data_IF_427292142188
#
_entry.id   IF_427292142188
#
_cell.length_a   1.000
_cell.length_b   1.000
_cell.length_c   1.000
_cell.angle_alpha   90.00
_cell.angle_beta   90.00
_cell.angle_gamma   90.00
#
_symmetry.space_group_name_H-M   'P 1'
#
loop_
_entity.id
_entity.type
_entity.pdbx_description
1 polymer ?
#
# COMPACT_ATOMS: atom_id res chain seq x y z
N UNK A 1 32.08 7.26 -5.70
CA UNK A 1 31.33 7.09 -4.18
C UNK A 1 31.21 8.11 -3.41
N UNK A 2 32.11 9.21 -3.14
CA UNK A 2 31.45 10.72 -2.86
C UNK A 2 29.84 11.36 -3.34
N UNK A 3 30.19 11.49 -4.80
CA UNK A 3 29.28 11.88 -5.37
C UNK A 3 27.75 11.41 -5.51
N UNK A 4 27.63 10.15 -5.28
CA UNK A 4 26.43 9.54 -5.13
C UNK A 4 25.88 9.57 -3.76
N UNK A 5 26.69 9.61 -2.43
CA UNK A 5 26.86 10.17 -1.44
C UNK A 5 26.34 11.48 -1.25
N UNK A 6 26.63 12.18 -2.07
CA UNK A 6 26.39 13.54 -1.60
C UNK A 6 24.49 13.84 -2.15
N UNK A 7 24.68 13.09 -3.76
CA UNK A 7 23.42 13.15 -4.48
C UNK A 7 22.13 12.43 -3.37
N UNK A 8 22.35 11.41 -3.18
CA UNK A 8 21.67 10.68 -2.02
C UNK A 8 20.96 12.07 -0.92
N UNK A 9 22.01 12.33 -0.31
CA UNK A 9 21.59 13.47 0.53
C UNK A 9 20.96 14.45 0.20
N UNK A 10 21.11 15.21 -1.21
CA UNK A 10 20.33 16.16 -1.47
C UNK A 10 18.99 15.61 -2.10
N UNK A 11 18.37 14.33 -2.30
CA UNK A 11 17.35 13.57 -2.35
C UNK A 11 16.51 13.54 -1.50
N UNK A 12 17.64 12.75 -0.37
CA UNK A 12 16.47 13.04 0.88
C UNK A 12 15.90 14.07 1.38
N UNK A 13 17.10 15.37 1.32
CA UNK A 13 16.74 16.58 1.49
C UNK A 13 15.10 17.23 0.21
N UNK A 14 15.24 17.30 -0.55
CA UNK A 14 14.07 17.44 -1.51
C UNK A 14 12.85 16.77 -1.19
N UNK A 15 12.95 15.47 -1.23
CA UNK A 15 11.69 14.42 -0.32
C UNK A 15 11.38 14.59 0.79
N UNK A 16 12.28 15.16 1.99
CA UNK A 16 11.82 16.12 2.68
C UNK A 16 11.21 17.27 2.97
N UNK A 17 10.85 17.67 2.25
CA UNK A 17 10.27 19.18 1.36
C UNK A 17 8.49 19.14 0.73
N UNK A 18 8.61 17.88 0.15
CA UNK A 18 7.25 17.01 -0.47
C UNK A 18 6.63 16.31 0.41
N UNK A 19 6.87 15.80 1.66
CA UNK A 19 6.36 15.10 2.55
C UNK A 19 7.07 15.29 4.01
N UNK A 20 6.14 14.33 5.07
CA UNK A 20 6.69 14.39 6.11
C UNK A 20 8.45 14.23 6.11
N UNK A 21 9.43 14.62 6.38
CA UNK A 21 11.49 14.52 6.26
C UNK A 21 11.21 13.22 7.02
N UNK A 22 10.25 13.59 8.40
CA UNK A 22 10.81 11.97 9.57
C UNK A 22 10.09 10.85 8.35
N UNK A 23 9.56 10.69 7.93
CA UNK A 23 8.89 9.49 6.79
C UNK A 23 9.72 8.91 6.16
N UNK A 24 10.40 9.91 5.32
CA UNK A 24 11.09 9.62 4.14
C UNK A 24 12.40 9.12 4.96
N UNK A 25 13.02 9.63 5.79
CA UNK A 25 14.51 9.13 6.55
C UNK A 25 14.10 7.29 7.23
N UNK A 26 12.99 7.31 7.44
CA UNK A 26 12.26 5.94 8.30
C UNK A 26 11.76 4.84 7.62
N UNK A 27 11.59 5.62 6.23
CA UNK A 27 11.22 4.77 4.68
C UNK A 27 13.06 4.00 3.99
N UNK A 28 13.68 5.28 3.95
CA UNK A 28 14.98 5.10 3.46
C UNK A 28 15.86 4.22 4.56
N UNK A 29 15.63 4.67 6.15
CA UNK A 29 16.60 4.10 7.26
C UNK A 29 16.19 2.13 7.09
N UNK A 30 14.91 1.90 6.79
CA UNK A 30 14.58 0.50 6.94
C UNK A 30 14.62 0.11 5.46
N UNK A 31 14.59 0.51 4.60
CA UNK A 31 15.07 -0.19 3.54
C UNK A 31 16.49 -0.06 2.55
N UNK A 32 17.33 0.73 3.27
CA UNK A 32 18.65 0.99 2.57
C UNK A 32 19.71 -0.23 3.14
N UNK A 33 19.25 -1.70 4.35
CA UNK A 33 20.80 -1.86 4.70
C UNK A 33 20.41 -3.21 5.18
N UNK A 34 19.08 -3.69 5.65
CA UNK A 34 18.82 -4.56 6.06
C UNK A 34 18.04 -5.81 5.06
N UNK A 35 17.22 -5.25 3.95
CA UNK A 35 16.48 -6.45 3.11
C UNK A 35 16.19 -5.78 1.95
N UNK A 36 17.04 -5.48 1.39
CA UNK A 36 16.80 -4.78 -0.39
C UNK A 36 15.67 -5.68 -1.17
N UNK A 37 15.90 -7.26 -0.82
CA UNK A 37 15.27 -8.60 -1.67
C UNK A 37 13.61 -8.14 -1.62
N UNK A 38 13.99 -7.53 -0.21
CA UNK A 38 12.06 -7.23 0.30
C UNK A 38 11.99 -5.91 -0.22
N UNK A 39 12.12 -4.82 -0.64
CA UNK A 39 11.89 -3.82 -0.51
C UNK A 39 10.77 -3.76 -1.46
N UNK A 40 10.32 -3.87 -2.33
CA UNK A 40 9.75 -4.24 -3.93
C UNK A 40 9.51 -5.41 -4.29
N UNK A 41 8.83 -5.29 -5.13
CA UNK A 41 7.93 -6.42 -6.53
C UNK A 41 6.81 -5.89 -7.13
N UNK A 42 7.41 -4.92 -8.31
CA UNK A 42 6.70 -4.06 -9.35
C UNK A 42 6.22 -4.79 -10.76
N UNK A 43 5.24 -5.00 -10.67
CA UNK A 43 5.09 -5.81 -11.85
C UNK A 43 4.06 -4.55 -13.14
N UNK A 44 5.21 -4.78 -14.01
CA UNK A 44 4.72 -4.01 -14.82
C UNK A 44 3.68 -4.77 -16.44
N UNK A 45 2.13 -4.00 -16.76
CA UNK A 45 1.90 -4.19 -17.81
C UNK A 45 2.44 -4.07 -19.01
N UNK A 46 1.89 -5.41 -20.13
CA UNK A 46 2.76 -4.84 -21.45
C UNK A 46 2.44 -3.82 -22.20
N UNK A 47 1.40 -2.88 -21.73
CA UNK A 47 0.92 -1.80 -22.54
C UNK A 47 1.83 -0.87 -21.39
N UNK A 48 1.78 -0.53 -20.51
CA UNK A 48 2.76 0.22 -20.11
C UNK A 48 4.26 0.27 -20.20
N UNK A 49 4.47 -1.01 -20.89
CA UNK A 49 6.27 -1.08 -21.96
C UNK A 49 5.93 -0.74 -22.82
N UNK A 50 4.89 -0.31 -23.54
CA UNK A 50 4.60 0.12 -24.96
C UNK A 50 4.19 1.47 -24.77
N UNK A 51 3.53 1.76 -23.99
CA UNK A 51 2.79 3.02 -24.39
C UNK A 51 3.76 4.34 -23.54
N UNK A 52 4.18 3.74 -22.37
CA UNK A 52 4.49 4.74 -21.08
C UNK A 52 6.38 4.23 -20.45
N UNK A 53 7.28 3.48 -21.22
CA UNK A 53 8.38 3.42 -20.86
C UNK A 53 9.38 4.34 -20.22
N UNK A 54 9.04 5.38 -21.04
CA UNK A 54 9.92 6.75 -20.34
C UNK A 54 9.69 7.15 -18.69
N UNK A 55 8.62 7.32 -18.40
CA UNK A 55 7.97 7.44 -17.56
C UNK A 55 8.44 6.43 -16.57
N UNK A 56 7.94 5.01 -17.06
CA UNK A 56 8.84 4.27 -16.47
C UNK A 56 9.91 3.67 -15.85
N UNK A 57 10.66 3.79 -16.47
CA UNK A 57 12.66 3.97 -16.82
C UNK A 57 13.04 4.96 -15.32
N UNK A 58 12.61 6.08 -15.98
CA UNK A 58 12.66 7.48 -15.19
C UNK A 58 12.32 6.68 -13.38
N UNK A 59 10.88 6.30 -13.00
CA UNK A 59 10.81 6.30 -11.53
C UNK A 59 11.43 5.18 -10.96
N UNK A 60 11.84 4.20 -12.28
CA UNK A 60 12.81 2.83 -11.35
C UNK A 60 14.12 3.81 -11.03
N UNK A 61 14.52 4.30 -12.38
CA UNK A 61 15.81 5.50 -12.10
C UNK A 61 15.72 5.74 -10.74
N UNK A 62 14.91 6.68 -10.37
CA UNK A 62 14.64 7.41 -8.79
C UNK A 62 14.87 6.26 -8.05
N UNK A 63 13.81 5.62 -8.09
CA UNK A 63 14.36 4.36 -6.61
C UNK A 63 15.67 3.58 -6.55
N UNK A 64 16.39 3.47 -7.82
CA UNK A 64 17.76 3.07 -7.64
C UNK A 64 18.69 4.44 -7.20
N UNK A 65 18.77 5.48 -7.31
CA UNK A 65 19.47 6.51 -7.04
C UNK A 65 19.06 6.90 -5.74
N UNK A 66 18.29 6.80 -4.96
CA UNK A 66 18.14 6.70 -3.62
C UNK A 66 18.70 5.68 -2.90
N UNK A 67 18.64 4.29 -3.20
CA UNK A 67 19.52 3.23 -2.57
C UNK A 67 18.26 2.48 -2.45
N UNK A 68 16.86 2.09 -3.21
CA UNK A 68 16.11 1.25 -3.51
C UNK A 68 16.43 0.50 -4.70
N UNK A 69 16.13 -0.74 -4.69
CA UNK A 69 16.01 -1.85 -5.80
C UNK A 69 15.43 -2.53 -5.90
N UNK A 70 13.92 -2.35 -6.65
CA UNK A 70 12.99 -3.35 -6.82
C UNK A 70 13.12 -4.23 -7.78
N UNK A 71 12.52 -5.08 -7.46
CA UNK A 71 12.61 -6.79 -8.49
C UNK A 71 11.31 -6.04 -9.83
N UNK A 72 11.72 -5.69 -10.21
CA UNK A 72 10.31 -5.85 -11.98
C UNK A 72 10.13 -7.29 -12.88
N UNK A 73 8.48 -7.20 -12.49
CA UNK A 73 8.32 -8.32 -13.76
C UNK A 73 7.55 -7.75 -14.62
N UNK A 74 7.72 -8.05 -15.23
CA UNK A 74 6.92 -7.63 -17.13
C UNK A 74 6.21 -8.67 -17.86
N UNK A 75 4.88 -8.19 -18.02
CA UNK A 75 4.26 -9.07 -19.03
C UNK A 75 4.63 -8.14 -20.63
N UNK A 76 4.31 -8.88 -21.85
CA UNK A 76 4.32 -8.19 -22.79
C UNK A 76 2.90 -8.51 -23.96
N UNK A 77 1.94 -8.19 -23.52
CA UNK A 77 0.05 -8.68 -23.42
C UNK A 77 0.47 -8.23 -25.29
N UNK A 78 0.43 -6.52 -25.13
CA UNK A 78 -0.30 -6.15 -26.58
C UNK A 78 1.13 -6.21 -27.59
N UNK A 79 1.84 -6.41 -27.43
CA UNK A 79 3.47 -6.62 -28.21
C UNK A 79 3.46 -8.26 -28.39
N UNK A 80 2.74 -9.05 -27.87
CA UNK A 80 2.60 -10.78 -28.07
C UNK A 80 1.55 -10.78 -28.95
N UNK A 81 0.11 -10.16 -29.01
CA UNK A 81 -1.10 -9.76 -29.56
C UNK A 81 -0.97 -9.82 -31.04
N UNK A 82 0.19 -8.19 -31.35
CA UNK A 82 0.37 -8.15 -32.95
C UNK A 82 1.22 -8.99 -33.06
N UNK A 83 2.49 -9.28 -32.53
CA UNK A 83 3.69 -10.39 -33.21
C UNK A 83 2.26 -12.00 -33.80
N UNK A 84 1.76 -12.12 -33.05
CA UNK A 84 0.92 -14.09 -33.19
C UNK A 84 -0.25 -13.21 -34.82
N UNK A 85 -0.71 -11.63 -34.53
CA UNK A 85 -1.75 -11.73 -35.73
C UNK A 85 -0.92 -11.81 -36.88
N UNK A 86 0.48 -10.98 -36.31
CA UNK A 86 1.27 -11.05 -38.04
C UNK A 86 1.76 -12.56 -38.59
N UNK A 87 1.81 -13.35 -37.75
CA UNK A 87 1.99 -14.71 -38.04
C UNK A 87 0.79 -15.77 -38.40
N UNK A 88 -0.37 -14.62 -38.40
CA UNK A 88 -1.59 -15.46 -38.96
C UNK A 88 -2.12 -16.73 -37.44
N UNK A 89 -1.73 -16.22 -36.51
CA UNK A 89 -2.24 -16.98 -35.23
C UNK A 89 -3.32 -16.57 -34.71
N UNK A 90 -4.31 -17.25 -34.78
CA UNK A 90 -5.45 -16.54 -34.34
C UNK A 90 -5.23 -16.12 -32.36
N UNK A 91 -5.91 -15.34 -31.70
CA UNK A 91 -5.95 -15.56 -29.88
C UNK A 91 -6.71 -16.20 -29.59
N UNK A 92 -6.19 -17.56 -28.63
CA UNK A 92 -7.53 -18.18 -28.14
C UNK A 92 -7.59 -17.67 -26.75
N UNK A 93 -8.71 -17.93 -25.98
CA UNK A 93 -8.55 -17.50 -24.37
C UNK A 93 -9.37 -18.50 -23.91
N UNK A 94 -9.30 -19.25 -23.00
CA UNK A 94 -10.11 -20.01 -22.05
C UNK A 94 -10.01 -19.89 -20.47
N UNK A 95 -10.82 -19.15 -19.56
CA UNK A 95 -11.02 -18.64 -18.66
C UNK A 95 -9.74 -17.26 -18.56
N UNK A 96 -10.15 -17.03 -19.15
CA UNK A 96 -9.25 -16.12 -19.25
C UNK A 96 -7.37 -16.31 -19.83
N UNK A 97 -7.12 -16.65 -19.46
CA UNK A 97 -5.32 -17.49 -20.19
C UNK A 97 -5.39 -17.98 -21.28
N UNK A 98 -4.73 -17.53 -22.00
CA UNK A 98 -3.69 -17.40 -23.40
C UNK A 98 -3.94 -19.58 -23.70
N UNK A 99 -4.73 -19.56 -24.92
CA UNK A 99 -4.51 -20.91 -24.95
C UNK A 99 -2.96 -21.00 -25.62
N UNK A 100 -1.78 -21.93 -25.49
CA UNK A 100 -0.16 -21.31 -25.86
C UNK A 100 0.14 -22.82 -26.89
N UNK A 101 0.19 -22.86 -28.59
CA UNK A 101 0.54 -23.92 -29.06
C UNK A 101 1.91 -24.22 -28.77
N UNK A 102 2.89 -24.78 -29.97
CA UNK A 102 4.19 -25.10 -30.19
C UNK A 102 4.79 -24.21 -30.81
N UNK A 103 4.07 -23.20 -32.09
CA UNK A 103 4.25 -22.61 -32.99
C UNK A 103 3.87 -20.88 -32.42
N UNK A 104 2.89 -20.50 -31.47
CA UNK A 104 3.05 -19.82 -30.46
C UNK A 104 3.82 -19.19 -29.14
N UNK A 105 4.12 -20.20 -28.88
CA UNK A 105 5.51 -20.43 -27.61
C UNK A 105 6.98 -19.81 -28.15
N UNK A 106 7.03 -20.03 -29.68
CA UNK A 106 8.10 -19.43 -30.03
C UNK A 106 8.01 -18.26 -30.11
N UNK A 107 7.05 -17.56 -30.39
CA UNK A 107 6.47 -16.09 -30.45
C UNK A 107 6.39 -15.46 -29.21
N UNK A 108 6.03 -16.02 -28.06
CA UNK A 108 5.66 -15.87 -26.84
C UNK A 108 7.23 -15.51 -26.48
N UNK A 109 8.28 -16.65 -26.64
CA UNK A 109 9.57 -16.45 -26.06
C UNK A 109 10.40 -15.42 -26.61
N UNK A 110 10.33 -14.95 -28.12
CA UNK A 110 10.66 -14.35 -28.51
C UNK A 110 10.37 -12.74 -28.31
N UNK A 111 9.14 -12.35 -28.15
CA UNK A 111 8.38 -11.02 -27.68
C UNK A 111 8.60 -10.87 -26.06
N UNK A 112 8.58 -12.08 -25.35
CA UNK A 112 9.18 -11.69 -24.18
C UNK A 112 10.89 -11.32 -23.89
N UNK A 113 11.54 -11.73 -24.55
CA UNK A 113 13.15 -11.78 -24.59
C UNK A 113 13.17 -10.52 -25.27
N UNK A 114 12.58 -9.92 -25.93
CA UNK A 114 12.85 -8.39 -26.95
C UNK A 114 12.25 -7.51 -25.63
N UNK A 115 11.28 -7.43 -24.78
CA UNK A 115 10.08 -6.01 -24.71
C UNK A 115 11.49 -6.37 -22.79
N UNK A 116 12.25 -7.85 -22.52
CA UNK A 116 12.35 -7.88 -21.30
C UNK A 116 14.14 -7.00 -21.45
N UNK A 117 14.82 -6.90 -22.54
CA UNK A 117 15.96 -6.26 -22.75
C UNK A 117 15.98 -5.35 -23.00
N UNK A 118 14.61 -4.63 -24.23
CA UNK A 118 13.86 -3.33 -24.19
C UNK A 118 14.15 -2.39 -22.92
N UNK A 119 13.28 -2.87 -22.09
CA UNK A 119 13.28 -2.10 -20.53
C UNK A 119 14.70 -2.20 -19.89
N UNK A 120 15.42 -3.54 -20.37
CA UNK A 120 16.54 -3.07 -19.58
C UNK A 120 17.58 -2.17 -20.09
N UNK A 121 17.89 -1.83 -21.60
CA UNK A 121 18.50 -0.94 -21.93
C UNK A 121 17.81 0.16 -21.82
N UNK A 122 16.55 0.54 -21.73
CA UNK A 122 16.32 1.73 -21.90
C UNK A 122 16.61 2.62 -20.13
N UNK A 123 16.77 1.36 -18.87
CA UNK A 123 17.10 1.61 -17.88
C UNK A 123 18.81 1.86 -17.89
N UNK A 124 19.28 1.66 -18.46
CA UNK A 124 20.76 1.44 -18.52
C UNK A 124 21.37 2.59 -19.39
N UNK A 125 20.61 3.15 -20.46
CA UNK A 125 20.15 4.32 -21.15
C UNK A 125 20.16 5.89 -19.82
N UNK A 126 19.83 5.44 -18.97
CA UNK A 126 19.56 6.59 -17.74
C UNK A 126 20.45 6.42 -16.68
N UNK A 127 21.47 5.55 -17.14
CA UNK A 127 22.88 5.56 -16.01
C UNK A 127 22.23 4.63 -14.93
N UNK A 128 21.55 3.80 -14.99
CA UNK A 128 20.42 2.43 -14.17
C UNK A 128 21.08 1.09 -13.92
N UNK A 129 21.81 0.87 -12.89
CA UNK A 129 21.99 -0.73 -13.47
C UNK A 129 20.61 -1.71 -13.55
N UNK A 130 20.11 -2.65 -14.36
CA UNK A 130 19.74 -3.20 -14.74
C UNK A 130 19.91 -4.68 -14.71
N UNK A 131 19.89 -5.61 -15.19
CA UNK A 131 19.47 -7.16 -15.10
C UNK A 131 19.01 -7.84 -15.81
N UNK A 132 19.05 -8.00 -17.07
CA UNK A 132 18.09 -9.25 -17.44
C UNK A 132 17.86 -10.33 -17.24
N UNK A 133 16.65 -10.82 -16.60
CA UNK A 133 16.65 -12.43 -16.05
C UNK A 133 15.48 -12.76 -17.16
N UNK A 134 15.79 -13.10 -18.90
CA UNK A 134 14.64 -13.73 -18.84
C UNK A 134 13.60 -15.17 -19.10
N UNK A 135 14.43 -15.95 -17.83
CA UNK A 135 14.29 -17.02 -17.83
C UNK A 135 15.26 -17.60 -16.54
N UNK A 136 14.47 -19.11 -15.77
CA UNK A 136 15.46 -19.31 -14.81
C UNK A 136 14.85 -18.58 -13.56
N UNK A 137 14.04 -18.32 -12.96
CA UNK A 137 12.87 -17.48 -11.62
C UNK A 137 11.97 -18.65 -11.72
N UNK A 138 11.13 -19.07 -12.59
CA UNK A 138 9.62 -19.66 -12.53
C UNK A 138 10.17 -21.22 -12.74
N UNK A 139 10.16 -22.28 -12.03
CA UNK A 139 9.56 -23.09 -12.40
C UNK A 139 8.63 -23.71 -12.52
N UNK A 140 7.91 -24.44 -13.18
CA UNK A 140 6.62 -24.80 -13.75
C UNK A 140 6.33 -26.34 -14.19
N UNK A 141 5.04 -26.65 -13.62
CA UNK A 141 4.53 -27.61 -14.22
C UNK A 141 3.06 -27.31 -15.35
N UNK A 142 2.42 -28.08 -16.09
CA UNK A 142 1.73 -28.17 -17.11
C UNK A 142 0.62 -27.38 -16.22
N UNK A 143 -0.25 -26.62 -16.98
CA UNK A 143 -1.49 -25.98 -16.00
C UNK A 143 -2.03 -27.25 -16.48
N UNK A 144 -3.23 -27.07 -17.82
CA UNK A 144 -3.48 -28.46 -17.91
C UNK A 144 -3.01 -28.48 -19.87
N UNK A 145 -2.44 -29.76 -20.12
CA UNK A 145 -2.06 -29.57 -21.34
C UNK A 145 -2.69 -29.63 -22.48
N UNK A 146 -4.29 -30.06 -21.79
CA UNK A 146 -5.33 -30.55 -23.21
C UNK A 146 -5.69 -29.01 -23.67
N UNK A 147 -6.09 -28.74 -22.73
CA UNK A 147 -6.96 -27.09 -22.31
C UNK A 147 -6.01 -26.01 -22.52
N UNK A 148 -4.67 -25.61 -22.05
CA UNK A 148 -3.96 -24.57 -22.47
C UNK A 148 -3.04 -24.54 -23.30
N UNK A 149 -2.58 -26.23 -23.48
CA UNK A 149 -1.50 -26.47 -24.24
C UNK A 149 0.07 -26.14 -23.67
N UNK A 150 1.01 -25.44 -24.02
CA UNK A 150 2.27 -25.04 -23.38
C UNK A 150 1.89 -23.80 -21.99
N UNK A 151 1.07 -23.88 -21.49
CA UNK A 151 0.85 -22.87 -20.54
C UNK A 151 1.10 -23.75 -19.00
N UNK A 152 1.90 -22.91 -18.47
CA UNK A 152 2.56 -23.37 -16.69
C UNK A 152 1.81 -22.65 -15.58
N UNK A 153 1.50 -23.59 -14.57
CA UNK A 153 1.49 -23.29 -13.36
C UNK A 153 3.11 -23.33 -12.65
N UNK A 154 3.06 -22.39 -11.97
CA UNK A 154 4.79 -22.18 -11.41
C UNK A 154 4.26 -23.24 -10.04
N UNK A 155 5.32 -24.01 -9.99
CA UNK A 155 5.43 -24.93 -8.88
C UNK A 155 6.55 -24.58 -7.83
N UNK A 156 7.70 -23.95 -8.17
CA UNK A 156 8.97 -23.15 -7.00
C UNK A 156 9.10 -21.89 -7.93
N UNK A 157 10.11 -21.32 -7.01
CA UNK A 157 10.65 -20.03 -7.38
C UNK A 157 12.22 -20.60 -7.41
N UNK A 158 13.04 -20.05 -8.49
CA UNK A 158 14.46 -19.84 -8.02
C UNK A 158 15.16 -18.54 -7.58
N UNK A 159 15.04 -18.42 -6.55
CA UNK A 159 16.15 -16.79 -6.27
C UNK A 159 16.87 -16.46 -6.90
N UNK A 160 17.82 -17.83 -7.00
CA UNK A 160 19.52 -17.36 -7.19
C UNK A 160 19.94 -15.89 -8.01
N UNK A 161 19.07 -16.25 -9.73
CA UNK A 161 19.57 -14.72 -10.29
C UNK A 161 18.69 -13.44 -9.65
N UNK A 162 17.89 -13.32 -9.33
CA UNK A 162 17.45 -12.01 -8.07
C UNK A 162 18.52 -11.90 -7.67
N UNK A 163 18.72 -12.53 -6.49
CA UNK A 163 19.55 -12.26 -5.32
C UNK A 163 20.76 -11.83 -6.43
N UNK A 164 21.72 -12.79 -7.36
CA UNK A 164 22.71 -12.31 -7.93
C UNK A 164 22.70 -10.78 -7.95
N UNK A 165 21.39 -10.68 -8.61
CA UNK A 165 21.37 -9.31 -9.47
C UNK A 165 20.85 -8.03 -8.47
N UNK A 166 20.46 -8.25 -7.17
CA UNK A 166 20.42 -7.11 -5.55
C UNK A 166 21.25 -7.16 -5.38
N UNK A 167 22.42 -8.10 -5.54
CA UNK A 167 24.04 -8.15 -4.65
C UNK A 167 24.53 -7.03 -5.41
N UNK A 168 24.71 -7.14 -6.75
CA UNK A 168 25.01 -5.94 -8.00
C UNK A 168 25.11 -4.91 -7.40
N UNK A 169 23.60 -4.63 -6.94
CA UNK A 169 22.92 -3.22 -6.99
C UNK A 169 22.17 -2.94 -8.01
N UNK A 170 21.75 -3.81 -8.66
CA UNK A 170 21.53 -4.00 -9.84
C UNK A 170 19.71 -4.10 -9.96
N UNK A 171 18.54 -4.03 -10.59
CA UNK A 171 17.45 -4.09 -10.51
C UNK A 171 17.34 -5.26 -11.12
N UNK A 172 16.82 -5.97 -10.89
CA UNK A 172 15.79 -7.42 -12.07
C UNK A 172 15.18 -7.24 -12.68
N UNK A 173 15.33 -7.29 -14.03
CA UNK A 173 14.35 -7.31 -15.11
C UNK A 173 13.52 -8.67 -15.52
N UNK A 174 12.76 -9.51 -14.82
CA UNK A 174 12.13 -10.38 -15.09
C UNK A 174 11.54 -10.65 -16.03
N UNK A 175 11.18 -11.91 -16.91
CA UNK A 175 10.09 -12.10 -17.84
C UNK A 175 9.03 -13.18 -17.48
N UNK A 176 7.94 -13.04 -17.57
CA UNK A 176 6.82 -14.19 -17.32
C UNK A 176 6.71 -15.36 -17.72
N UNK A 177 8.03 -16.45 -17.68
CA UNK A 177 8.16 -17.18 -18.62
C UNK A 177 8.73 -18.51 -17.58
N UNK A 178 8.00 -19.84 -17.95
CA UNK A 178 8.39 -20.55 -16.59
C UNK A 178 9.38 -22.42 -17.39
N UNK A 179 9.56 -22.62 -16.65
CA UNK A 179 10.44 -23.86 -17.28
C UNK A 179 10.25 -25.23 -16.41
N UNK A 180 10.39 -26.03 -17.30
CA UNK A 180 10.03 -27.58 -16.25
C UNK A 180 11.28 -28.01 -16.14
N UNK A 181 11.80 -28.87 -15.60
CA UNK A 181 12.33 -29.88 -14.97
C UNK A 181 13.06 -30.32 -16.13
N UNK A 182 12.86 -30.72 -16.95
CA UNK A 182 13.25 -31.43 -18.28
C UNK A 182 13.92 -29.76 -19.38
N UNK A 183 13.55 -29.01 -18.75
CA UNK A 183 14.21 -27.41 -19.90
C UNK A 183 12.77 -27.04 -20.30
N UNK A 184 12.04 -27.27 -20.54
CA UNK A 184 10.57 -27.22 -21.37
C UNK A 184 9.83 -25.80 -21.07
N UNK A 185 10.41 -24.47 -22.09
CA UNK A 185 9.52 -23.53 -21.94
C UNK A 185 8.47 -23.35 -21.50
N UNK A 186 7.37 -22.92 -20.77
CA UNK A 186 6.10 -22.27 -20.82
C UNK A 186 5.39 -20.96 -20.48
N UNK A 187 4.69 -20.78 -20.96
CA UNK A 187 3.89 -19.49 -21.00
C UNK A 187 3.29 -19.15 -19.74
N UNK A 188 3.49 -18.40 -18.77
CA UNK A 188 2.95 -18.26 -17.64
C UNK A 188 1.97 -17.59 -17.43
N UNK A 189 0.93 -16.68 -17.16
CA UNK A 189 0.54 -15.20 -16.68
C UNK A 189 1.14 -14.60 -15.29
N UNK A 190 1.16 -13.13 -16.12
CA UNK A 190 1.79 -12.10 -15.69
C UNK A 190 1.63 -12.36 -14.15
N UNK A 191 0.10 -12.01 -13.60
CA UNK A 191 0.16 -11.99 -12.25
C UNK A 191 0.11 -13.25 -11.69
N UNK A 192 -0.55 -14.46 -12.02
CA UNK A 192 -0.10 -15.58 -11.28
C UNK A 192 1.68 -15.30 -10.84
N UNK A 193 2.16 -15.18 -11.90
CA UNK A 193 3.81 -15.61 -11.80
C UNK A 193 4.13 -14.14 -10.70
N UNK A 194 3.69 -12.92 -10.74
CA UNK A 194 4.12 -11.92 -9.95
C UNK A 194 3.12 -12.70 -8.22
N UNK A 195 2.48 -13.10 -8.21
CA UNK A 195 1.61 -13.48 -6.77
C UNK A 195 2.50 -14.79 -6.07
N UNK A 196 3.10 -15.41 -6.84
CA UNK A 196 4.00 -16.45 -6.45
C UNK A 196 5.29 -16.21 -5.92
N UNK A 197 5.81 -15.10 -6.71
CA UNK A 197 6.81 -14.68 -6.64
C UNK A 197 7.26 -13.57 -5.43
N UNK A 198 6.14 -13.29 -5.13
CA UNK A 198 5.61 -12.40 -3.97
C UNK A 198 5.13 -12.75 -2.79
N UNK A 199 4.70 -14.32 -2.73
CA UNK A 199 4.68 -15.26 -1.69
C UNK A 199 5.54 -15.60 -1.02
N UNK A 200 6.70 -15.71 -1.90
CA UNK A 200 8.17 -16.74 -1.76
C UNK A 200 8.81 -14.94 -1.12
N UNK A 201 9.03 -13.77 -1.71
CA UNK A 201 9.91 -12.85 -1.20
C UNK A 201 9.23 -12.30 0.16
N UNK A 202 7.97 -12.00 -0.04
CA UNK A 202 7.47 -11.54 1.08
C UNK A 202 7.74 -10.24 1.46
N UNK A 203 7.59 -9.46 -0.05
CA UNK A 203 7.90 -7.74 0.12
C UNK A 203 6.95 -7.05 0.88
N UNK A 204 7.73 -5.65 1.29
CA UNK A 204 6.63 -4.73 1.99
C UNK A 204 6.08 -4.21 1.15
N UNK A 205 6.13 -3.49 -0.49
CA UNK A 205 5.65 -2.93 -1.65
C UNK A 205 5.43 -3.87 -2.30
N UNK A 206 4.01 -4.48 -3.12
CA UNK A 206 3.39 -4.85 -4.16
C UNK A 206 2.95 -3.83 -5.22
N UNK A 207 3.91 -3.50 -5.80
CA UNK A 207 3.39 -2.47 -7.37
C UNK A 207 2.59 -2.96 -8.27
N UNK A 208 1.42 -2.47 -8.96
CA UNK A 208 0.92 -3.08 -10.18
C UNK A 208 0.57 -1.61 -10.79
N UNK A 209 1.58 -1.74 -11.86
CA UNK A 209 1.92 -0.68 -12.69
C UNK A 209 0.60 -0.56 -13.87
N UNK A 210 -0.41 0.36 -13.92
CA UNK A 210 -1.26 0.17 -15.17
C UNK A 210 -1.13 1.80 -15.58
N UNK A 211 -2.05 1.60 -16.48
CA UNK A 211 -2.85 2.83 -17.37
C UNK A 211 -3.75 3.74 -16.69
N UNK A 212 -4.29 3.05 -15.76
CA UNK A 212 -5.37 4.48 -15.36
C UNK A 212 -4.88 4.07 -13.85
N UNK A 213 -4.01 4.22 -13.37
CA UNK A 213 -3.46 4.42 -12.23
C UNK A 213 -3.98 4.26 -11.22
N UNK A 214 -5.49 3.40 -10.53
CA UNK A 214 -5.76 3.01 -9.17
C UNK A 214 -6.93 1.86 -9.80
N UNK A 215 -7.35 1.97 -8.96
CA UNK A 215 -8.97 1.66 -8.53
C UNK A 215 -9.89 2.49 -8.85
N UNK A 216 -11.11 2.46 -9.45
CA UNK A 216 -11.93 3.58 -9.39
C UNK A 216 -13.34 3.46 -8.36
N UNK A 217 -14.01 4.27 -7.92
CA UNK A 217 -15.10 4.21 -7.21
C UNK A 217 -16.47 4.43 -7.92
N UNK A 218 -17.54 4.69 -7.62
CA UNK A 218 -18.90 4.52 -8.05
C UNK A 218 -18.76 5.80 -9.52
N UNK A 219 -17.97 6.96 -9.02
CA UNK A 219 -17.58 8.30 -9.23
C UNK A 219 -17.00 8.19 -10.54
N UNK A 220 -15.97 7.26 -10.83
CA UNK A 220 -14.97 7.41 -11.62
C UNK A 220 -13.56 7.69 -11.12
N UNK A 221 -13.89 8.02 -9.54
CA UNK A 221 -12.40 9.03 -9.44
C UNK A 221 -11.58 7.82 -8.63
N UNK A 222 -10.26 7.82 -8.46
CA UNK A 222 -9.37 7.06 -7.93
C UNK A 222 -9.82 6.70 -6.13
N UNK A 223 -10.02 5.55 -5.97
CA UNK A 223 -9.69 5.15 -4.46
C UNK A 223 -8.24 5.20 -3.70
N UNK A 224 -8.12 6.23 -2.98
CA UNK A 224 -6.81 6.23 -2.18
C UNK A 224 -6.46 5.36 -1.69
N UNK A 225 -7.14 4.60 -0.84
CA UNK A 225 -6.73 3.53 -0.17
C UNK A 225 -7.95 2.54 0.46
N UNK A 226 -7.55 1.23 0.80
CA UNK A 226 -8.40 0.02 0.88
C UNK A 226 -7.87 -0.83 2.20
N UNK A 227 -8.54 -0.81 3.20
CA UNK A 227 -8.54 -1.38 4.70
C UNK A 227 -8.98 -3.34 4.40
N UNK A 228 -8.54 -3.79 3.83
CA UNK A 228 -9.52 -5.40 4.10
C UNK A 228 -9.99 -5.45 5.26
N UNK A 229 -9.77 -5.56 6.35
CA UNK A 229 -10.26 -5.48 7.42
C UNK A 229 -11.55 -5.34 7.89
N UNK A 230 -11.56 -3.71 7.49
CA UNK A 230 -12.76 -3.45 7.67
C UNK A 230 -13.78 -2.97 6.53
N UNK A 231 -13.31 -2.87 5.22
CA UNK A 231 -14.46 -2.46 4.50
C UNK A 231 -14.32 -3.55 3.12
N UNK A 232 -13.79 -4.93 3.14
CA UNK A 232 -14.06 -5.61 2.05
C UNK A 232 -14.91 -6.32 1.93
N UNK A 233 -15.65 -6.54 2.91
CA UNK A 233 -17.26 -6.96 2.65
C UNK A 233 -18.35 -5.98 1.96
N UNK A 234 -18.28 -5.13 2.78
CA UNK A 234 -19.03 -3.85 2.43
C UNK A 234 -18.42 -3.08 0.80
N UNK A 235 -17.43 -3.49 0.34
CA UNK A 235 -17.11 -2.99 -1.22
C UNK A 235 -16.86 -3.88 -1.89
N UNK A 236 -17.01 -5.30 -1.72
CA UNK A 236 -17.38 -6.71 -2.44
C UNK A 236 -19.12 -6.81 -2.43
N UNK A 237 -19.76 -6.32 -1.84
CA UNK A 237 -21.31 -6.08 -2.01
C UNK A 237 -21.67 -4.82 -2.59
N UNK A 238 -20.71 -4.02 -3.16
CA UNK A 238 -21.26 -2.84 -3.98
C UNK A 238 -21.49 -3.45 -5.52
N UNK A 239 -23.08 -3.00 -6.26
CA UNK A 239 -22.88 -3.35 -7.45
C UNK A 239 -21.99 -3.02 -8.51
N UNK A 240 -20.92 -1.78 -7.90
CA UNK A 240 -20.28 -1.02 -9.75
C UNK A 240 -19.15 -1.96 -9.17
N UNK A 241 -18.60 -3.03 -7.97
CA UNK A 241 -17.65 -3.66 -8.28
C UNK A 241 -18.13 -4.94 -8.91
N UNK A 242 -17.35 -4.99 -10.39
CA UNK A 242 -18.05 -6.10 -11.02
C UNK A 242 -16.82 -6.13 -12.02
N UNK A 243 -16.86 -7.31 -12.80
CA UNK A 243 -15.89 -8.26 -13.43
C UNK A 243 -14.53 -8.35 -13.10
N UNK A 244 -13.74 -7.80 -13.85
CA UNK A 244 -12.13 -7.66 -13.64
C UNK A 244 -11.81 -7.04 -12.53
N UNK A 245 -12.61 -5.84 -11.95
CA UNK A 245 -12.39 -4.72 -10.50
C UNK A 245 -12.45 -6.25 -9.52
N UNK A 246 -13.44 -7.07 -9.59
CA UNK A 246 -13.81 -7.98 -8.46
C UNK A 246 -12.85 -8.85 -8.41
N UNK A 247 -12.30 -9.67 -9.56
CA UNK A 247 -11.24 -10.19 -9.67
C UNK A 247 -9.75 -9.64 -8.89
N UNK A 248 -9.86 -8.63 -9.35
CA UNK A 248 -8.08 -7.98 -9.02
C UNK A 248 -8.36 -7.82 -7.34
N UNK A 249 -9.57 -7.66 -7.09
CA UNK A 249 -9.53 -7.03 -5.17
C UNK A 249 -9.55 -8.33 -4.80
N UNK A 250 -10.52 -9.34 -5.25
CA UNK A 250 -10.07 -10.79 -4.09
C UNK A 250 -8.55 -11.33 -4.76
N UNK A 251 -7.89 -11.06 -5.55
CA UNK A 251 -6.51 -12.04 -5.67
C UNK A 251 -5.48 -10.53 -4.86
N UNK A 252 -6.00 -9.32 -4.79
CA UNK A 252 -5.18 -8.86 -3.90
C UNK A 252 -5.18 -9.31 -2.46
N UNK A 253 -6.80 -9.69 -1.90
CA UNK A 253 -7.21 -9.76 -0.28
C UNK A 253 -6.19 -11.22 -0.22
N UNK A 254 -6.35 -11.89 -0.86
CA UNK A 254 -5.55 -13.26 -1.12
C UNK A 254 -4.05 -13.27 -1.05
N UNK A 255 -3.70 -12.40 -2.01
CA UNK A 255 -2.18 -12.33 -1.73
C UNK A 255 -1.60 -11.79 0.16
N UNK A 256 -2.20 -10.80 0.09
CA UNK A 256 -2.65 -9.71 1.30
C UNK A 256 -2.50 -10.50 3.00
N UNK A 257 -3.48 -11.98 2.69
CA UNK A 257 -3.75 -13.02 3.51
C UNK A 257 -2.28 -13.51 4.22
N UNK A 258 -1.63 -14.04 2.97
CA UNK A 258 -0.08 -14.85 3.31
C UNK A 258 0.88 -14.04 3.46
N UNK A 259 1.08 -12.58 3.75
CA UNK A 259 1.36 -11.62 3.99
C UNK A 259 1.85 -11.31 5.35
N UNK A 260 2.78 -10.90 6.00
CA UNK A 260 2.77 -9.40 7.05
C UNK A 260 2.04 -8.60 6.97
N UNK A 261 1.59 -7.75 8.30
CA UNK A 261 0.93 -6.74 8.39
C UNK A 261 1.37 -5.74 8.06
N UNK A 262 2.67 -5.57 7.29
CA UNK A 262 3.48 -4.41 7.37
C UNK A 262 3.71 -4.19 5.54
N UNK A 263 3.04 -5.54 4.76
CA UNK A 263 2.75 -5.50 3.25
C UNK A 263 1.53 -4.69 2.81
N UNK A 264 1.97 -3.98 1.79
CA UNK A 264 1.15 -3.56 1.02
C UNK A 264 0.55 -3.36 -0.42
N UNK A 265 -0.36 -3.25 -1.07
CA UNK A 265 -0.22 -3.46 -2.79
C UNK A 265 -0.71 -2.19 -2.98
N UNK A 266 0.25 -1.39 -4.03
CA UNK A 266 0.01 -0.11 -4.69
C UNK A 266 -0.24 -0.52 -6.03
N UNK A 267 -1.87 0.59 -6.30
CA UNK A 267 -1.40 0.08 -8.05
C UNK A 267 -1.72 1.50 -8.14
N UNK A 268 -1.07 2.00 -9.56
CA UNK A 268 -0.32 3.55 -9.91
C UNK A 268 -0.15 3.34 -10.98
N UNK A 269 0.30 4.68 -11.79
CA UNK A 269 1.15 4.68 -12.86
C UNK A 269 2.23 5.43 -13.01
N UNK A 270 2.92 4.56 -13.62
CA UNK A 270 4.39 4.72 -13.93
C UNK A 270 5.30 6.63 -13.30
N UNK A 271 4.67 7.45 -13.90
CA UNK A 271 4.74 8.67 -12.86
C UNK A 271 4.62 8.84 -11.69
N UNK A 272 3.79 8.41 -10.95
CA UNK A 272 3.22 8.72 -9.89
C UNK A 272 3.68 7.72 -9.44
N UNK A 273 4.86 6.63 -9.30
CA UNK A 273 4.88 5.64 -8.41
C UNK A 273 5.90 5.99 -7.60
N UNK A 274 6.84 7.35 -7.99
CA UNK A 274 7.45 7.45 -6.59
C UNK A 274 6.70 8.39 -5.57
N UNK A 275 5.76 9.22 -5.62
CA UNK A 275 4.46 9.99 -5.07
C UNK A 275 3.67 9.31 -4.25
N UNK A 276 3.67 7.64 -4.63
CA UNK A 276 2.64 6.44 -4.27
C UNK A 276 3.53 5.71 -3.29
N UNK A 277 4.95 5.54 -3.96
CA UNK A 277 5.87 5.03 -2.22
C UNK A 277 6.02 6.02 -1.29
N UNK A 278 6.42 7.09 -1.07
CA UNK A 278 6.91 8.04 -0.59
C UNK A 278 6.49 9.26 -0.24
N UNK A 279 4.54 9.21 -0.21
CA UNK A 279 4.07 10.10 0.68
C UNK A 279 2.97 9.20 0.88
N UNK A 280 2.01 9.91 2.31
CA UNK A 280 1.19 9.64 2.81
C UNK A 280 -0.40 9.61 1.71
N UNK A 281 -0.54 10.61 0.67
CA UNK A 281 -1.24 11.35 0.26
C UNK A 281 -1.33 9.67 -0.96
N UNK A 282 -0.17 9.32 -1.37
CA UNK A 282 0.15 8.44 -2.56
C UNK A 282 -0.59 9.41 -3.69
N UNK A 283 -0.76 8.88 -4.86
CA UNK A 283 -1.59 8.91 -6.20
C UNK A 283 -1.81 7.43 -7.13
N UNK A 284 -2.44 7.19 -6.27
CA UNK A 284 -3.23 5.49 -6.53
C UNK A 284 -3.78 5.09 -5.87
N UNK A 285 -4.29 3.66 -5.65
CA UNK A 285 -4.79 2.52 -4.48
C UNK A 285 -3.84 2.14 -3.65
N UNK A 286 -4.22 2.40 -3.15
CA UNK A 286 -3.15 1.53 -1.64
C UNK A 286 -4.11 1.06 -0.68
N UNK A 287 -3.73 -0.71 -1.22
CA UNK A 287 -4.70 -1.74 -0.52
C UNK A 287 -3.81 -2.67 0.78
N UNK A 288 -4.60 -2.37 1.70
CA UNK A 288 -3.69 -3.13 2.92
C UNK A 288 -4.74 -4.23 3.67
N UNK A 289 -3.85 -5.05 4.06
CA UNK A 289 -4.84 -5.92 5.17
C UNK A 289 -5.53 -5.07 6.36
N UNK A 290 -4.81 -4.24 6.88
CA UNK A 290 -5.01 -3.44 7.89
C UNK A 290 -5.59 -4.25 9.07
N UNK A 291 -5.92 -3.63 10.07
CA UNK A 291 -5.33 -4.32 11.71
C UNK A 291 -7.35 -4.30 11.87
N UNK A 292 -8.27 -5.27 12.55
CA UNK A 292 -9.54 -5.25 12.75
C UNK A 292 -9.25 -4.42 13.77
N UNK A 293 -10.12 -3.57 14.11
CA UNK A 293 -10.83 -2.12 15.31
C UNK A 293 -11.73 -3.30 16.00
N UNK A 294 -11.20 -3.67 17.63
CA UNK A 294 -12.31 -4.17 18.75
C UNK A 294 -12.86 -2.90 19.13
N UNK A 295 -13.91 -2.97 19.47
CA UNK A 295 -14.75 -2.74 20.33
C UNK A 295 -15.10 -2.76 21.29
N UNK A 296 -15.00 -1.63 23.01
CA UNK A 296 -14.90 -1.64 24.35
C UNK A 296 -16.12 -0.75 24.59
N UNK A 297 -16.98 -1.43 25.62
CA UNK A 297 -17.97 -0.01 26.47
C UNK A 297 -17.15 0.42 27.80
N UNK A 298 -15.76 -0.25 28.06
CA UNK A 298 -15.53 -0.30 29.46
C UNK A 298 -14.06 -0.45 29.67
N UNK A 299 -13.23 -0.69 30.52
CA UNK A 299 -11.97 -1.05 30.47
C UNK A 299 -11.74 -2.72 30.61
N UNK A 300 -12.75 -3.26 30.17
CA UNK A 300 -13.04 -4.45 30.87
C UNK A 300 -12.26 -4.77 29.77
N UNK A 301 -11.12 -6.19 29.60
CA UNK A 301 -10.94 -7.03 28.34
C UNK A 301 -9.69 -6.35 27.65
N UNK A 302 -9.94 -4.44 28.23
CA UNK A 302 -7.96 -4.13 27.44
C UNK A 302 -7.01 -4.52 28.26
N UNK A 303 -5.59 -4.37 27.50
CA UNK A 303 -4.33 -4.10 27.65
C UNK A 303 -4.09 -2.68 28.35
N UNK A 304 -4.31 -2.61 29.35
CA UNK A 304 -4.06 -1.40 30.12
C UNK A 304 -2.56 -0.76 29.82
N UNK A 305 -1.85 -1.74 29.56
CA UNK A 305 -0.80 -1.63 29.58
C UNK A 305 0.18 -0.98 28.37
N UNK A 306 -0.09 -2.01 27.10
CA UNK A 306 0.14 -1.31 26.17
C UNK A 306 -1.03 -0.16 25.56
N UNK A 307 -2.42 -0.13 26.04
CA UNK A 307 -2.76 1.24 25.94
C UNK A 307 -1.78 2.36 26.27
N UNK A 308 -1.47 2.51 27.63
CA UNK A 308 -0.79 3.45 28.02
C UNK A 308 0.53 3.54 27.03
N UNK A 309 1.09 2.75 26.95
CA UNK A 309 2.42 2.32 26.28
C UNK A 309 1.98 3.75 24.27
N UNK A 310 0.73 3.00 23.97
CA UNK A 310 0.64 3.68 22.94
C UNK A 310 -0.13 5.14 22.96
N UNK A 311 -0.62 5.48 23.85
CA UNK A 311 -1.31 6.79 24.68
C UNK A 311 0.36 7.77 24.34
N UNK A 312 1.37 6.89 25.12
CA UNK A 312 2.62 8.27 25.75
C UNK A 312 3.24 7.86 24.13
N UNK A 313 3.50 6.87 23.66
CA UNK A 313 4.57 6.95 22.45
C UNK A 313 3.70 8.32 21.26
N UNK A 314 2.59 8.00 21.36
CA UNK A 314 1.70 8.94 20.14
C UNK A 314 1.58 10.55 20.72
N UNK A 315 1.83 10.62 21.80
CA UNK A 315 1.79 12.25 22.20
C UNK A 315 2.86 12.57 22.29
N UNK A 316 4.08 11.37 22.64
CA UNK A 316 5.53 11.84 23.21
C UNK A 316 5.48 12.87 25.03
N UNK A 317 4.35 11.99 25.53
CA UNK A 317 4.31 12.77 26.95
C UNK A 317 3.71 11.88 27.58
N UNK A 318 3.32 11.47 28.94
CA UNK A 318 3.57 10.64 30.03
C UNK A 318 1.84 10.84 30.59
N UNK A 319 0.98 9.85 30.57
CA UNK A 319 -0.43 9.81 31.14
C UNK A 319 -0.41 9.90 32.69
N UNK A 320 -1.42 10.70 32.96
CA UNK A 320 -1.82 10.83 34.28
C UNK A 320 -1.50 9.81 34.75
N UNK A 321 -1.14 9.13 36.35
CA UNK A 321 -1.19 8.24 36.54
C UNK A 321 -2.80 7.27 36.98
N UNK A 322 -3.38 7.97 37.74
CA UNK A 322 -4.77 8.16 37.91
C UNK A 322 -5.81 8.34 36.36
N UNK A 323 -5.11 8.09 35.62
CA UNK A 323 -6.40 8.15 34.27
C UNK A 323 -7.47 7.16 33.96
N UNK A 324 -6.56 5.39 34.40
CA UNK A 324 -7.49 4.61 33.60
C UNK A 324 -8.90 4.32 35.39
N UNK A 325 -8.27 5.14 36.06
CA UNK A 325 -8.80 4.89 37.45
C UNK A 325 -10.07 6.06 37.48
N UNK A 326 -9.90 7.16 37.39
CA UNK A 326 -10.58 8.45 37.23
C UNK A 326 -11.38 8.69 35.59
N UNK A 327 -11.04 7.83 34.47
CA UNK A 327 -11.86 8.13 33.10
C UNK A 327 -12.95 6.81 33.07
N UNK A 328 -13.97 7.26 33.12
CA UNK A 328 -14.85 6.27 33.05
C UNK A 328 -15.35 6.35 31.14
N UNK A 329 -14.73 5.58 30.24
CA UNK A 329 -14.83 5.32 29.22
C UNK A 329 -16.44 5.19 28.35
N UNK A 330 -17.14 5.75 27.75
CA UNK A 330 -18.10 5.44 26.91
C UNK A 330 -18.31 4.41 25.74
N UNK A 331 -16.96 4.38 24.98
CA UNK A 331 -16.80 3.53 23.89
C UNK A 331 -15.04 3.77 23.95
N UNK A 332 -14.47 2.47 23.52
CA UNK A 332 -13.02 2.43 22.68
C UNK A 332 -13.11 1.80 21.96
N UNK A 333 -12.50 2.51 20.79
CA UNK A 333 -12.05 1.78 19.48
C UNK A 333 -10.29 1.59 19.24
N UNK A 334 -10.26 0.39 19.17
CA UNK A 334 -8.82 -0.04 19.77
C UNK A 334 -8.32 -1.07 18.59
N UNK A 335 -7.55 -0.64 17.36
CA UNK A 335 -7.02 -1.79 16.91
C UNK A 335 -6.16 -2.73 17.29
N UNK A 336 -6.46 -4.50 16.99
CA UNK A 336 -5.98 -5.06 17.59
C UNK A 336 -4.76 -5.70 18.12
N UNK A 337 -3.75 -5.04 17.20
CA UNK A 337 -2.27 -4.95 17.70
C UNK A 337 -2.24 -3.23 18.74
N UNK A 338 -2.63 -2.71 19.10
CA UNK A 338 -2.68 -1.26 19.47
C UNK A 338 -1.66 -0.02 18.97
N UNK A 339 -1.87 -0.20 18.26
CA UNK A 339 -1.33 1.13 17.12
C UNK A 339 -1.94 2.24 16.88
N UNK A 340 -3.68 1.80 16.74
CA UNK A 340 -4.29 2.65 17.08
C UNK A 340 -5.43 3.06 17.64
N UNK A 341 -5.99 4.00 18.61
CA UNK A 341 -6.78 3.66 20.00
C UNK A 341 -7.89 5.37 19.62
N UNK A 342 -9.04 5.38 19.77
CA UNK A 342 -9.52 6.22 20.12
C UNK A 342 -10.50 6.13 21.59
N UNK A 343 -10.66 6.98 22.47
CA UNK A 343 -11.40 6.64 23.73
C UNK A 343 -11.95 8.07 23.87
N UNK A 344 -13.81 7.64 23.77
CA UNK A 344 -14.30 8.22 24.08
C UNK A 344 -14.83 8.28 25.53
N UNK A 345 -15.66 9.01 25.84
CA UNK A 345 -16.29 9.45 27.41
C UNK A 345 -17.61 9.81 27.12
N UNK A 346 -18.73 10.48 27.77
CA UNK A 346 -19.87 10.66 28.43
C UNK A 346 -19.75 12.47 28.77
N UNK A 347 -20.06 13.46 28.35
CA UNK A 347 -19.67 14.70 28.69
C UNK A 347 -21.07 16.04 28.04
N UNK A 348 -21.30 15.84 28.96
CA UNK A 348 -22.44 17.04 28.36
C UNK A 348 -23.85 16.43 27.86
N UNK A 349 -23.74 14.83 28.00
CA UNK A 349 -24.78 14.27 27.99
C UNK A 349 -24.27 13.69 26.32
N UNK A 350 -23.11 14.25 25.84
CA UNK A 350 -22.72 13.95 24.36
C UNK A 350 -21.39 13.07 24.57
N UNK A 351 -21.15 12.33 23.49
CA UNK A 351 -19.72 11.77 23.39
C UNK A 351 -18.73 12.74 22.92
N UNK A 352 -17.92 12.34 23.91
CA UNK A 352 -16.61 12.92 23.86
C UNK A 352 -15.31 12.53 23.43
N UNK A 353 -14.24 13.01 22.18
CA UNK A 353 -13.17 12.13 21.91
C UNK A 353 -11.78 12.64 22.87
N UNK A 354 -11.74 11.90 24.25
CA UNK A 354 -10.74 11.79 24.48
C UNK A 354 -9.09 11.97 24.73
N UNK A 355 -9.18 10.81 23.78
CA UNK A 355 -7.99 10.31 22.97
C UNK A 355 -8.35 9.85 21.43
N UNK A 356 -7.37 10.86 20.89
CA UNK A 356 -7.26 9.66 19.53
C UNK A 356 -5.57 9.48 19.55
N UNK A 357 -5.04 8.14 19.52
CA UNK A 357 -3.87 7.61 19.47
C UNK A 357 -3.40 7.10 18.43
N UNK A 358 -2.35 7.21 17.89
CA UNK A 358 -1.85 6.37 16.74
C UNK A 358 -0.38 7.12 16.31
N UNK A 359 0.41 5.63 16.68
CA UNK A 359 1.78 5.16 16.62
C UNK A 359 2.17 5.73 15.33
N UNK A 360 3.92 6.74 15.29
CA UNK A 360 3.78 7.03 13.93
C UNK A 360 4.08 5.80 12.64
N UNK A 361 4.58 4.76 13.02
CA UNK A 361 4.25 3.58 12.29
C UNK A 361 2.97 3.70 11.19
N UNK A 362 1.81 3.56 12.40
CA UNK A 362 0.58 3.44 11.88
C UNK A 362 -0.14 4.73 10.96
N UNK A 363 0.69 6.20 11.36
CA UNK A 363 0.22 7.24 10.56
C UNK A 363 0.87 7.00 8.86
N UNK A 364 -0.38 7.23 8.16
CA UNK A 364 0.42 6.52 6.67
C UNK A 364 0.05 4.92 6.40
N UNK A 365 -0.37 4.16 7.63
CA UNK A 365 -1.45 3.27 7.05
C UNK A 365 -2.98 3.13 6.85
N UNK A 366 -2.97 4.38 7.22
CA UNK A 366 -4.33 4.72 6.99
C UNK A 366 -5.18 4.26 8.34
N UNK A 367 -4.52 3.46 9.37
CA UNK A 367 -5.48 2.59 10.54
C UNK A 367 -5.65 3.91 11.53
N UNK A 368 -4.92 4.81 11.55
CA UNK A 368 -5.99 6.18 12.10
C UNK A 368 -7.41 6.35 11.23
N UNK A 369 -7.46 6.48 10.26
CA UNK A 369 -8.88 6.38 9.34
C UNK A 369 -9.61 5.65 9.75
N UNK A 370 -8.99 4.43 9.51
CA UNK A 370 -10.10 2.99 9.73
C UNK A 370 -10.86 3.22 11.02
N UNK A 371 -9.72 3.73 12.11
CA UNK A 371 -10.51 3.58 13.83
C UNK A 371 -11.69 4.72 13.52
N UNK A 372 -11.45 5.63 13.17
CA UNK A 372 -11.79 6.98 12.80
C UNK A 372 -13.33 6.66 12.14
N UNK A 373 -13.02 6.16 10.92
CA UNK A 373 -14.68 5.48 10.32
C UNK A 373 -15.60 4.64 11.34
N UNK A 374 -15.14 3.76 11.64
CA UNK A 374 -15.57 2.90 12.66
C UNK A 374 -16.21 3.57 13.83
N UNK A 375 -15.41 4.54 14.61
CA UNK A 375 -16.13 5.07 15.31
C UNK A 375 -17.37 5.69 15.06
N UNK A 376 -17.13 6.67 13.79
CA UNK A 376 -17.89 7.54 13.48
C UNK A 376 -19.24 7.12 13.00
N UNK A 377 -19.19 6.14 12.36
CA UNK A 377 -20.61 5.14 12.00
C UNK A 377 -21.59 4.58 13.25
N UNK A 378 -20.90 4.39 14.55
CA UNK A 378 -21.26 4.09 15.15
C UNK A 378 -21.72 5.65 16.86
N UNK A 379 -21.46 6.77 16.04
CA UNK A 379 -21.18 7.74 17.09
C UNK A 379 -21.46 9.27 16.38
N UNK A 380 -22.45 9.23 16.10
CA UNK A 380 -22.85 10.17 15.09
C UNK A 380 -23.23 11.90 15.71
N UNK A 381 -22.91 11.58 16.62
CA UNK A 381 -22.54 13.58 17.31
C UNK A 381 -21.50 13.11 18.01
N UNK A 382 -20.67 13.81 18.01
CA UNK A 382 -19.67 14.02 18.94
C UNK A 382 -18.27 15.31 18.85
N UNK A 383 -17.82 15.43 19.91
CA UNK A 383 -17.00 17.07 19.98
C UNK A 383 -15.88 16.68 20.79
N UNK A 384 -15.17 17.26 20.57
CA UNK A 384 -13.38 17.26 21.02
C UNK A 384 -12.54 18.33 21.03
N UNK A 385 -11.22 18.39 21.47
CA UNK A 385 -10.17 19.42 21.76
C UNK A 385 -9.19 18.98 21.34
N UNK A 386 -8.53 20.24 21.00
CA UNK A 386 -6.94 19.77 20.60
C UNK A 386 -5.94 20.77 20.62
N UNK A 387 -4.75 20.54 20.74
CA UNK A 387 -3.58 21.89 20.75
C UNK A 387 -3.75 22.64 19.45
N UNK A 388 -3.25 23.84 19.81
CA UNK A 388 -3.50 24.80 18.65
C UNK A 388 -1.95 24.28 17.02
N UNK A 389 -0.62 24.00 18.12
CA UNK A 389 0.14 23.16 16.82
C UNK A 389 0.22 21.78 16.91
N UNK A 390 -0.85 20.88 17.20
CA UNK A 390 -1.22 19.25 16.59
C UNK A 390 -1.28 19.51 15.19
N UNK A 391 -0.35 18.13 14.82
CA UNK A 391 -0.25 18.29 13.19
C UNK A 391 -2.01 17.61 12.78
N UNK A 392 -2.20 16.63 13.98
CA UNK A 392 -3.50 16.29 13.29
C UNK A 392 -4.95 17.10 12.95
N UNK A 393 -4.70 18.22 13.42
CA UNK A 393 -5.40 19.26 12.82
C UNK A 393 -6.23 19.61 11.87
N UNK A 394 -5.54 19.31 10.81
CA UNK A 394 -5.75 19.12 9.32
C UNK A 394 -6.73 18.31 9.45
N UNK A 395 -6.89 17.01 9.38
CA UNK A 395 -7.54 15.71 9.71
C UNK A 395 -8.68 16.33 10.11
N UNK A 396 -8.49 16.88 11.43
CA UNK A 396 -9.48 17.06 12.56
C UNK A 396 -10.39 18.32 12.01
N UNK A 397 -10.06 19.06 11.03
CA UNK A 397 -11.22 20.33 10.11
C UNK A 397 -11.90 19.56 8.81
N UNK A 398 -10.85 18.72 8.37
CA UNK A 398 -11.30 17.82 7.12
C UNK A 398 -12.91 16.80 7.64
N UNK A 399 -12.71 16.34 8.80
CA UNK A 399 -14.21 15.46 9.77
C UNK A 399 -14.98 16.25 10.62
N UNK A 400 -14.63 17.64 10.64
CA UNK A 400 -15.58 18.07 11.48
C UNK A 400 -16.73 19.16 10.82
N UNK A 401 -17.75 19.33 11.23
CA UNK A 401 -18.55 20.27 10.40
C UNK A 401 -18.47 21.85 11.29
N UNK A 402 -17.67 22.20 12.54
CA UNK A 402 -17.29 22.99 12.80
C UNK A 402 -16.14 23.18 13.87
N UNK A 403 -15.53 24.07 13.95
CA UNK A 403 -14.84 24.47 15.13
C UNK A 403 -14.51 26.32 15.61
N UNK A 404 -14.53 26.07 16.77
CA UNK A 404 -14.30 27.63 17.34
C UNK A 404 -12.48 27.49 18.20
N UNK A 405 -11.82 28.29 18.57
CA UNK A 405 -10.64 29.13 18.56
C UNK A 405 -10.86 29.23 19.96
N UNK A 406 -10.04 28.90 20.51
CA UNK A 406 -9.74 29.42 21.99
C UNK A 406 -8.46 29.87 22.73
N UNK A 407 -8.02 30.37 23.50
CA UNK A 407 -6.60 30.97 24.04
C UNK A 407 -5.73 29.43 23.92
N UNK A 408 -6.05 28.21 24.51
CA UNK A 408 -5.15 27.34 24.73
C UNK A 408 -5.15 25.92 23.71
N UNK A 409 -6.17 25.86 23.36
CA UNK A 409 -7.46 24.86 22.62
C UNK A 409 -7.80 24.84 21.51
N UNK A 410 -8.68 24.19 20.54
CA UNK A 410 -8.75 24.46 19.21
C UNK A 410 -10.31 23.16 19.65
N UNK A 411 -11.57 23.44 19.99
CA UNK A 411 -12.49 22.20 19.78
C UNK A 411 -13.28 22.46 18.78
N UNK A 412 -13.84 21.34 18.21
CA UNK A 412 -14.49 20.76 16.94
C UNK A 412 -15.23 19.79 17.19
N UNK A 413 -16.34 19.70 16.32
CA UNK A 413 -17.53 18.84 15.94
C UNK A 413 -17.88 18.56 15.42
N UNK A 414 -18.91 17.59 15.26
CA UNK A 414 -19.66 17.25 14.09
C UNK A 414 -20.90 16.38 14.59
N UNK A 415 -21.88 16.70 13.46
CA UNK A 415 -23.71 16.24 14.19
C UNK A 415 -24.21 17.17 15.16
N UNK A 416 -23.74 18.07 15.51
CA UNK A 416 -24.62 19.17 16.49
C UNK A 416 -24.93 20.43 15.81
N UNK A 417 -26.61 20.40 15.78
CA UNK A 417 -27.09 21.72 14.96
C UNK A 417 -27.59 22.72 15.99
N UNK A 418 -27.87 22.42 17.15
CA UNK A 418 -28.28 23.85 18.36
C UNK A 418 -27.01 24.47 18.35
N UNK A 419 -26.87 26.16 18.24
CA UNK A 419 -26.23 26.76 19.03
C UNK A 419 -25.61 26.94 20.55
N UNK A 420 -26.81 26.55 21.36
CA UNK A 420 -27.00 26.07 22.63
C UNK A 420 -26.27 25.52 23.27
N UNK A 421 -26.11 23.71 22.28
CA UNK A 421 -25.83 22.97 22.49
C UNK A 421 -24.12 23.24 22.28
N UNK A 422 -24.06 23.65 21.16
CA UNK A 422 -22.29 23.77 20.67
C UNK A 422 -21.66 24.94 21.70
N UNK A 423 -22.29 25.78 22.10
CA UNK A 423 -21.90 26.83 23.20
C UNK A 423 -21.43 25.96 24.61
N UNK A 424 -22.25 25.11 24.84
CA UNK A 424 -21.73 23.83 26.26
C UNK A 424 -21.13 23.15 26.10
N UNK A 425 -20.53 22.53 24.52
CA UNK A 425 -19.90 21.70 24.58
C UNK A 425 -18.43 22.23 24.55
N UNK A 426 -18.06 24.27 23.71
CA UNK A 426 -17.23 24.32 23.96
C UNK A 426 -16.73 25.15 25.16
N UNK A 427 -17.94 25.38 26.03
CA UNK A 427 -17.55 25.48 27.22
C UNK A 427 -16.89 24.65 28.22
N UNK A 428 -16.82 23.03 27.93
CA UNK A 428 -16.51 22.25 28.24
C UNK A 428 -15.15 22.10 28.16
N UNK A 429 -15.00 22.21 27.19
CA UNK A 429 -13.45 21.87 26.71
C UNK A 429 -12.38 22.90 27.05
N UNK A 430 -12.98 24.30 27.55
CA UNK A 430 -12.39 24.77 28.22
C UNK A 430 -12.01 24.82 29.57
N UNK A 431 -12.80 24.00 30.56
CA UNK A 431 -12.18 24.10 32.06
C UNK A 431 -12.18 22.58 31.76
N UNK A 432 -11.81 21.49 31.21
CA UNK A 432 -11.57 19.84 31.01
C UNK A 432 -10.35 19.70 31.48
N UNK A 433 -9.69 18.86 32.86
CA UNK A 433 -8.47 19.26 33.27
C UNK A 433 -7.11 17.99 31.93
N UNK A 434 -6.36 18.77 31.90
CA UNK A 434 -5.25 17.78 31.17
C UNK A 434 -4.85 16.78 31.71
N UNK A 435 -5.37 15.72 30.31
CA UNK A 435 -4.85 13.86 31.61
C UNK A 435 -3.65 13.73 30.54
N UNK A 436 -2.78 14.05 29.91
CA UNK A 436 -1.96 14.37 29.69
C UNK A 436 -0.46 14.83 30.97
N UNK A 437 0.57 14.99 31.38
CA UNK A 437 1.38 15.74 31.96
C UNK A 437 2.45 16.11 30.24
N UNK A 438 2.35 18.00 30.61
CA UNK A 438 3.07 18.51 29.89
C UNK A 438 4.50 18.29 29.53
#
# INVERSE_FOLDING_TARGET
MEAHKHTRKTIVRLLSSMGSAKEIQQYLKRFSQLDAKRFAVVKVGGAVLRDDLPALTSSLTFLQQVGLTPIVLHGAGPQLDEELSAAGIQKQTVNGLRVTSPKALAIVRKVFQEQNLRLVEALQGMDTRATSVPSGVFTSEYLDRDVYGLVGKVSSINLAPIEASLRAGSIPVIASLGETEEGQILNINADFAANELVRVLQPYKIVFLTGTGGLLDDKGRIIDSINLSTEYEHLMAQPWINGGMRVKIEQIADLLSSLPLTSSVSITQPAELAKELFTHKGSGTLVRRGEKVLRYESWEGIDLERMRELIESSFGRKVVADYFTRTTPYRIYVSENYRAAMILTREEGLAYLDKFAVLDDAQGEGLGRAVWQVMREENPQLFWRSRHGNQVNIFYYAESDGCFKQERWKVFWYGLKDFAEIERCVAHCAVRPATLVD
#
